data_IF_757524363962
#
_entry.id   IF_757524363962
#
_cell.length_a   1.000
_cell.length_b   1.000
_cell.length_c   1.000
_cell.angle_alpha   90.00
_cell.angle_beta   90.00
_cell.angle_gamma   90.00
#
_symmetry.space_group_name_H-M   'P 1'
#
loop_
_entity.id
_entity.type
_entity.pdbx_description
1 polymer ?
#
# COMPACT_ATOMS: atom_id res chain seq x y z
N UNK A 1 -4.47 -6.82 -13.51
CA UNK A 1 -4.20 -8.50 -14.57
C UNK A 1 -5.63 -9.14 -13.97
N UNK A 2 -5.95 -8.87 -12.96
CA UNK A 2 -8.03 -9.40 -12.81
C UNK A 2 -8.68 -8.46 -14.16
N UNK A 3 -8.49 -7.24 -14.48
CA UNK A 3 -9.21 -6.80 -15.58
C UNK A 3 -8.80 -7.41 -16.93
N UNK A 4 -7.93 -8.04 -17.14
CA UNK A 4 -7.36 -9.11 -18.19
C UNK A 4 -7.76 -10.45 -18.02
N UNK A 5 -7.91 -11.20 -16.95
CA UNK A 5 -9.03 -12.51 -16.65
C UNK A 5 -10.28 -12.09 -17.03
N UNK A 6 -11.00 -11.28 -16.21
CA UNK A 6 -12.19 -11.16 -16.44
C UNK A 6 -12.71 -10.77 -17.98
N UNK A 7 -11.74 -10.43 -18.61
CA UNK A 7 -11.98 -9.76 -20.61
C UNK A 7 -11.71 -10.50 -20.97
N UNK A 8 -10.81 -11.52 -20.40
CA UNK A 8 -10.69 -13.16 -21.35
C UNK A 8 -11.53 -13.88 -20.91
N UNK A 9 -12.47 -14.21 -19.52
CA UNK A 9 -13.29 -15.07 -19.17
C UNK A 9 -14.69 -14.66 -20.46
N UNK A 10 -14.66 -13.26 -20.57
CA UNK A 10 -15.77 -12.79 -21.43
C UNK A 10 -15.70 -13.13 -22.64
N UNK A 11 -14.17 -12.97 -23.54
CA UNK A 11 -14.12 -13.37 -24.43
C UNK A 11 -14.11 -14.54 -24.83
N UNK A 12 -14.15 -15.61 -23.85
CA UNK A 12 -14.20 -17.19 -24.35
C UNK A 12 -15.40 -17.42 -24.33
N UNK A 13 -16.40 -16.74 -23.65
CA UNK A 13 -17.89 -17.53 -23.53
C UNK A 13 -18.52 -18.09 -24.62
N UNK A 14 -18.40 -17.64 -25.67
CA UNK A 14 -18.74 -17.85 -26.52
C UNK A 14 -18.27 -18.54 -27.71
N UNK A 15 -16.90 -18.61 -27.64
CA UNK A 15 -15.53 -19.57 -28.86
C UNK A 15 -14.79 -20.47 -27.84
N UNK A 16 -13.60 -20.73 -28.04
CA UNK A 16 -12.83 -21.00 -27.63
C UNK A 16 -11.43 -19.82 -27.73
N UNK A 17 -10.51 -19.92 -26.47
CA UNK A 17 -9.63 -19.26 -26.36
C UNK A 17 -8.31 -19.35 -27.24
N UNK A 18 -7.58 -18.01 -28.06
CA UNK A 18 -6.84 -18.33 -28.82
C UNK A 18 -5.53 -18.93 -28.35
N UNK A 19 -4.68 -18.91 -28.78
CA UNK A 19 -3.14 -19.63 -28.38
C UNK A 19 -2.69 -18.13 -27.91
N UNK A 20 -2.69 -17.05 -28.10
CA UNK A 20 -1.88 -15.78 -27.38
C UNK A 20 -2.86 -15.42 -26.11
N UNK A 21 -4.41 -16.22 -25.78
CA UNK A 21 -4.99 -15.94 -24.68
C UNK A 21 -4.50 -17.43 -23.94
N UNK A 22 -4.38 -17.94 -24.21
CA UNK A 22 -3.90 -19.30 -23.21
C UNK A 22 -2.45 -19.15 -23.09
N UNK A 23 -1.44 -18.51 -23.68
CA UNK A 23 0.10 -18.12 -23.65
C UNK A 23 0.26 -16.49 -22.37
N UNK A 24 -1.08 -16.52 -22.29
CA UNK A 24 -1.51 -14.78 -21.09
C UNK A 24 -1.30 -16.36 -19.98
N UNK A 25 -2.20 -16.89 -20.05
CA UNK A 25 -2.38 -17.76 -18.62
C UNK A 25 -1.35 -18.32 -18.58
N UNK A 26 -0.64 -19.18 -18.96
CA UNK A 26 1.02 -19.54 -19.33
C UNK A 26 2.04 -18.66 -18.03
N UNK A 27 2.04 -17.62 -19.24
CA UNK A 27 2.71 -16.52 -18.53
C UNK A 27 2.09 -15.83 -17.17
N UNK A 28 1.28 -16.18 -16.76
CA UNK A 28 0.46 -15.67 -15.24
C UNK A 28 0.84 -16.49 -14.37
N UNK A 29 0.03 -17.63 -14.20
CA UNK A 29 0.48 -18.31 -12.97
C UNK A 29 1.52 -18.59 -12.14
N UNK A 30 2.86 -18.43 -13.23
CA UNK A 30 4.41 -18.87 -12.13
C UNK A 30 4.63 -17.45 -11.48
N UNK A 31 4.11 -16.10 -11.97
CA UNK A 31 3.78 -15.37 -11.56
C UNK A 31 3.15 -14.60 -9.83
N UNK A 32 2.02 -16.15 -9.48
CA UNK A 32 1.07 -16.40 -8.34
C UNK A 32 2.10 -16.63 -7.45
N UNK A 33 2.70 -17.69 -7.56
CA UNK A 33 3.78 -18.61 -6.35
C UNK A 33 4.67 -17.09 -6.12
N UNK A 34 5.64 -16.27 -7.00
CA UNK A 34 6.32 -15.49 -6.76
C UNK A 34 5.82 -14.50 -6.00
N UNK A 35 4.39 -14.17 -6.13
CA UNK A 35 3.63 -13.23 -4.99
C UNK A 35 3.42 -13.34 -3.92
N UNK A 36 2.97 -14.67 -3.85
CA UNK A 36 2.61 -15.28 -2.79
C UNK A 36 3.29 -15.26 -1.73
N UNK A 37 4.92 -15.91 -2.09
CA UNK A 37 6.09 -15.95 -1.62
C UNK A 37 6.50 -14.99 -0.74
N UNK A 38 6.50 -13.90 -2.03
CA UNK A 38 6.95 -12.22 -1.29
C UNK A 38 5.86 -11.76 -0.43
N UNK A 39 4.55 -11.60 -0.21
CA UNK A 39 3.64 -11.49 0.86
C UNK A 39 3.95 -12.00 1.88
N UNK A 40 4.02 -13.67 1.97
CA UNK A 40 4.66 -13.80 2.99
C UNK A 40 5.69 -13.68 3.68
N UNK A 41 6.60 -13.25 3.23
CA UNK A 41 7.87 -12.80 3.48
C UNK A 41 7.42 -11.31 4.51
N UNK A 42 7.23 -10.76 3.80
CA UNK A 42 7.06 -9.02 4.13
C UNK A 42 5.78 -9.28 5.67
N UNK A 43 4.63 -10.07 5.68
CA UNK A 43 3.87 -10.51 6.40
C UNK A 43 4.49 -10.59 7.74
N UNK A 44 5.36 -11.76 7.27
CA UNK A 44 6.38 -12.18 8.60
C UNK A 44 7.36 -11.09 9.27
N UNK A 45 7.78 -10.14 8.63
CA UNK A 45 8.77 -9.47 8.45
C UNK A 45 8.34 -8.01 8.58
N UNK A 46 6.83 -7.94 9.03
CA UNK A 46 6.36 -6.55 9.29
C UNK A 46 6.92 -5.85 10.40
N UNK A 47 7.22 -6.22 11.67
CA UNK A 47 7.61 -5.53 12.80
C UNK A 47 8.96 -5.33 12.33
N UNK A 48 9.66 -5.91 11.97
CA UNK A 48 11.05 -6.01 11.42
C UNK A 48 11.31 -4.18 10.32
N UNK A 49 10.54 -4.48 9.94
CA UNK A 49 10.62 -3.20 8.46
C UNK A 49 10.19 -1.93 8.94
N UNK A 50 8.91 -2.54 9.76
CA UNK A 50 8.17 -0.56 10.45
C UNK A 50 9.58 -0.49 11.64
N UNK A 51 10.24 -1.05 12.30
CA UNK A 51 11.40 -0.93 13.19
C UNK A 51 12.49 -0.27 12.91
N UNK A 52 13.16 -0.99 11.25
CA UNK A 52 14.29 -0.42 10.78
C UNK A 52 13.95 1.17 10.09
N UNK A 53 12.73 1.11 9.44
CA UNK A 53 12.50 2.26 8.96
C UNK A 53 11.79 3.21 9.86
N UNK A 54 11.55 3.39 11.07
CA UNK A 54 11.37 4.54 12.19
C UNK A 54 12.76 4.49 12.66
N UNK A 55 13.71 3.81 12.98
CA UNK A 55 15.00 4.08 13.22
C UNK A 55 15.89 4.63 12.22
N UNK A 56 15.57 4.35 10.98
CA UNK A 56 16.05 5.60 9.93
C UNK A 56 15.58 6.95 9.46
N UNK A 57 14.71 6.94 9.86
CA UNK A 57 13.99 8.50 10.01
C UNK A 57 14.47 8.89 11.51
N UNK A 58 14.77 8.34 12.10
CA UNK A 58 15.32 8.55 13.50
C UNK A 58 16.47 9.59 13.19
N UNK A 59 17.25 8.50 12.72
CA UNK A 59 18.64 9.66 12.08
C UNK A 59 19.05 10.50 11.41
N UNK A 60 17.56 10.64 10.66
CA UNK A 60 17.73 11.61 9.77
C UNK A 60 17.10 13.21 9.86
N UNK A 61 16.05 13.07 11.38
CA UNK A 61 15.65 13.92 11.57
C UNK A 61 15.20 13.37 13.00
N UNK A 62 16.04 13.42 14.58
CA UNK A 62 15.53 12.94 15.86
C UNK A 62 14.07 13.16 16.09
N UNK A 63 14.29 14.49 15.85
CA UNK A 63 12.47 14.88 16.21
C UNK A 63 11.70 14.84 15.14
N UNK A 64 11.86 13.62 13.81
CA UNK A 64 10.66 13.89 13.52
C UNK A 64 9.12 13.26 13.88
N UNK A 65 9.28 12.60 15.04
CA UNK A 65 7.84 11.86 15.82
C UNK A 65 7.92 13.09 16.64
N UNK A 66 7.67 13.83 16.55
CA UNK A 66 7.08 15.10 17.67
C UNK A 66 6.67 16.30 17.00
N UNK A 67 5.27 15.94 17.59
CA UNK A 67 4.32 17.57 16.76
C UNK A 67 3.88 18.38 18.35
N UNK A 68 4.60 19.41 18.81
CA UNK A 68 4.54 20.14 19.50
C UNK A 68 4.85 19.38 21.15
N UNK A 69 4.53 19.40 21.81
CA UNK A 69 4.40 18.49 22.90
C UNK A 69 4.19 17.09 23.05
N UNK A 70 3.70 16.64 21.51
CA UNK A 70 2.80 15.15 21.49
C UNK A 70 4.22 14.30 20.67
N UNK A 71 4.31 12.94 21.05
CA UNK A 71 5.30 12.12 20.36
C UNK A 71 4.23 11.20 19.45
N UNK A 72 4.29 11.11 18.63
CA UNK A 72 3.41 10.67 17.33
C UNK A 72 3.90 9.40 16.67
N UNK A 73 4.52 8.85 17.76
CA UNK A 73 5.49 7.64 17.28
C UNK A 73 4.70 6.38 17.12
N UNK A 74 3.57 6.24 18.00
CA UNK A 74 2.73 5.11 17.62
C UNK A 74 1.73 5.28 16.45
N UNK A 75 1.10 6.32 16.44
CA UNK A 75 0.26 6.83 15.41
C UNK A 75 0.83 6.62 13.74
N UNK A 76 2.15 7.44 13.74
CA UNK A 76 2.98 6.83 12.60
C UNK A 76 3.06 5.08 12.27
N UNK A 77 3.59 4.34 13.40
CA UNK A 77 3.73 2.88 13.27
C UNK A 77 2.23 2.12 12.86
N UNK A 78 1.23 2.55 13.59
CA UNK A 78 0.16 2.31 12.29
C UNK A 78 -0.08 2.61 11.20
N UNK A 79 0.19 3.54 10.94
CA UNK A 79 -0.06 4.51 9.44
C UNK A 79 0.96 3.68 8.56
N UNK A 80 2.00 3.55 8.92
CA UNK A 80 3.07 3.05 8.10
C UNK A 80 2.32 1.40 7.73
N UNK A 81 1.97 0.52 8.92
CA UNK A 81 1.09 -0.50 8.60
C UNK A 81 0.21 -0.65 7.75
N UNK A 82 -0.53 -0.08 7.75
CA UNK A 82 -1.68 0.18 6.67
C UNK A 82 -1.44 0.62 5.30
N UNK A 83 -0.52 1.39 5.46
CA UNK A 83 0.33 1.85 3.58
C UNK A 83 1.22 0.37 3.35
N UNK A 84 1.68 -0.59 4.28
CA UNK A 84 2.56 -1.13 4.32
C UNK A 84 1.57 -2.45 3.26
N UNK A 85 0.56 -2.76 4.32
CA UNK A 85 -0.79 -4.25 3.78
C UNK A 85 -1.30 -3.67 2.27
N UNK A 86 -1.86 -2.85 2.41
CA UNK A 86 -2.43 -2.01 0.90
C UNK A 86 -1.53 -2.62 -0.18
N UNK A 87 0.00 -1.83 0.17
CA UNK A 87 0.95 -2.07 -0.91
C UNK A 87 1.24 -3.91 -1.32
N UNK A 88 1.51 -4.47 -0.32
CA UNK A 88 1.27 -5.87 -0.33
C UNK A 88 -0.12 -6.97 -0.78
N UNK A 89 -0.81 -6.47 -0.40
CA UNK A 89 -2.54 -6.82 -1.06
C UNK A 89 -1.89 -6.45 -2.81
N UNK A 90 -1.97 -5.03 -3.24
CA UNK A 90 -1.92 -4.69 -4.29
C UNK A 90 -1.26 -5.63 -4.95
N UNK A 91 0.24 -5.69 -4.64
CA UNK A 91 1.66 -6.78 -5.09
C UNK A 91 0.76 -8.10 -5.69
N UNK A 92 0.08 -8.85 -3.95
CA UNK A 92 -0.55 -9.80 -4.72
C UNK A 92 -1.65 -10.05 -5.54
N UNK A 93 -2.07 -8.83 -5.81
CA UNK A 93 -3.48 -9.21 -7.53
C UNK A 93 -2.69 -8.49 -8.30
N UNK A 94 -1.86 -8.02 -8.15
CA UNK A 94 -1.16 -7.22 -9.57
C UNK A 94 -2.00 -5.80 -10.04
N UNK A 95 -2.53 -5.30 -8.98
CA UNK A 95 -2.95 -4.20 -9.19
C UNK A 95 -2.56 -2.80 -8.39
N UNK A 96 -1.72 -2.16 -9.56
CA UNK A 96 -1.28 -0.65 -9.09
C UNK A 96 -1.86 -0.15 -9.17
N UNK A 97 -2.92 0.44 -10.14
CA UNK A 97 -3.83 1.31 -10.01
C UNK A 97 -4.74 1.37 -9.01
N UNK A 98 -5.24 0.50 -8.06
CA UNK A 98 -6.05 0.25 -6.98
C UNK A 98 -4.76 0.90 -5.88
N UNK A 99 -3.92 0.46 -6.09
CA UNK A 99 -2.63 0.75 -5.18
C UNK A 99 -1.97 2.24 -5.24
N UNK A 100 -2.50 2.95 -6.08
CA UNK A 100 -2.13 4.32 -6.55
C UNK A 100 -3.58 5.11 -6.02
N UNK A 101 -4.74 4.40 -6.20
CA UNK A 101 -5.82 5.24 -5.61
C UNK A 101 -6.07 5.02 -4.44
N UNK A 102 -5.80 4.00 -3.64
CA UNK A 102 -6.01 3.59 -2.25
C UNK A 102 -4.79 4.53 -1.42
N UNK A 103 -3.53 4.57 -1.74
CA UNK A 103 -2.45 5.40 -1.27
C UNK A 103 -2.86 7.09 -1.41
N UNK A 104 -2.99 7.22 -2.42
CA UNK A 104 -2.91 8.90 -3.09
C UNK A 104 -4.44 9.59 -2.05
N UNK A 105 -5.72 8.39 -1.73
CA UNK A 105 -6.84 8.67 -1.16
C UNK A 105 -6.67 8.94 0.73
N UNK A 106 -5.47 8.22 0.96
CA UNK A 106 -5.44 7.74 2.61
C UNK A 106 -4.27 9.05 2.36
N UNK A 107 -3.18 9.56 1.98
CA UNK A 107 -2.45 10.58 1.64
C UNK A 107 -3.62 11.94 1.79
N UNK A 108 -4.52 11.94 0.91
CA UNK A 108 -5.02 13.39 1.22
C UNK A 108 -6.00 13.25 2.26
N UNK A 109 -6.55 12.35 2.74
CA UNK A 109 -7.41 12.02 4.12
C UNK A 109 -6.12 12.48 5.32
N UNK A 110 -5.26 12.10 5.50
CA UNK A 110 -3.83 12.40 6.46
C UNK A 110 -3.61 14.35 6.35
N UNK A 111 -3.55 14.67 5.25
CA UNK A 111 -3.16 15.93 4.96
C UNK A 111 -4.17 17.00 5.43
N UNK A 112 -5.51 16.83 4.72
CA UNK A 112 -6.52 17.47 5.48
C UNK A 112 -6.58 17.26 6.63
N UNK A 113 -6.55 16.21 7.74
CA UNK A 113 -6.70 15.78 8.82
C UNK A 113 -5.50 16.98 10.18
N UNK A 114 -4.59 16.91 9.14
CA UNK A 114 -3.72 17.47 10.10
C UNK A 114 -3.82 19.19 9.59
N UNK A 115 -4.34 19.91 8.08
CA UNK A 115 -4.71 20.84 7.97
C UNK A 115 -5.51 21.31 9.34
N UNK A 116 -6.35 20.89 9.77
CA UNK A 116 -7.65 21.31 9.99
C UNK A 116 -7.06 21.40 11.52
N UNK A 117 -6.30 20.58 12.26
CA UNK A 117 -5.91 20.70 13.50
C UNK A 117 -4.88 22.20 13.26
N UNK A 118 -4.38 22.03 12.25
CA UNK A 118 -3.48 23.25 12.44
C UNK A 118 -3.84 24.50 12.45
N UNK A 119 -5.18 24.74 11.62
CA UNK A 119 -5.96 25.80 11.79
C UNK A 119 -6.69 26.29 12.88
N UNK A 120 -7.30 25.10 13.63
CA UNK A 120 -7.56 25.01 14.73
C UNK A 120 -6.54 25.60 16.23
N UNK A 121 -5.61 24.74 16.01
CA UNK A 121 -4.59 25.74 16.77
C UNK A 121 -4.18 26.76 16.88
N UNK A 122 -4.04 27.34 15.74
CA UNK A 122 -3.83 29.05 15.14
C UNK A 122 -4.73 29.85 15.92
N UNK A 123 -5.79 29.39 15.51
CA UNK A 123 -7.27 29.51 16.35
C UNK A 123 -7.65 29.97 18.03
N UNK A 124 -6.76 28.97 18.08
CA UNK A 124 -6.53 29.32 19.74
C UNK A 124 -5.74 29.94 20.25
N UNK A 125 -4.57 30.33 19.43
CA UNK A 125 -3.54 30.98 19.75
C UNK A 125 -3.62 32.41 19.84
N UNK A 126 -4.92 33.15 19.37
CA UNK A 126 -5.55 34.35 19.33
C UNK A 126 -6.32 34.84 20.18
#
# INVERSE_FOLDING_TARGET
>A
MLNQLDQLSLAVEGRYATEQELQLLKDYFPTINSRLSAYQKLRDGEAEIINKLEARMREKQPNIFQMGDNDVTAMYQRDTKIVLRIAMAAMLIEDLDRLRENVLLWQRSIVKAFQVQHIAALAHST
#
